data_IF_625823241845
#
_entry.id   IF_625823241845
#
_cell.length_a   1.000
_cell.length_b   1.000
_cell.length_c   1.000
_cell.angle_alpha   90.00
_cell.angle_beta   90.00
_cell.angle_gamma   90.00
#
_symmetry.space_group_name_H-M   'P 1'
#
loop_
_entity.id
_entity.type
_entity.pdbx_description
1 polymer ?
#
# COMPACT_ATOMS: atom_id res chain seq x y z
N UNK A 1 -6.79 40.97 51.00
CA UNK A 1 -6.02 41.56 49.61
C UNK A 1 -4.63 40.58 49.09
N UNK A 2 -4.08 40.65 50.13
CA UNK A 2 -2.67 38.88 49.36
C UNK A 2 -3.14 38.06 49.13
N UNK A 3 -3.92 37.27 49.42
CA UNK A 3 -4.40 35.83 49.53
C UNK A 3 -4.71 35.28 48.00
N UNK A 4 -5.83 36.79 48.02
CA UNK A 4 -6.41 36.04 46.67
C UNK A 4 -5.40 36.51 45.45
N UNK A 5 -4.84 37.54 45.29
CA UNK A 5 -3.55 37.65 44.47
C UNK A 5 -2.86 36.88 44.23
N UNK A 6 -2.11 36.20 45.06
CA UNK A 6 -1.36 34.90 44.82
C UNK A 6 -1.62 33.47 44.59
N UNK A 7 -3.66 33.31 45.29
CA UNK A 7 -4.07 31.93 44.20
C UNK A 7 -4.60 32.51 43.06
N UNK A 8 -4.39 33.90 42.26
CA UNK A 8 -4.89 33.87 40.87
C UNK A 8 -3.67 33.82 40.44
N UNK A 9 -2.17 34.26 40.97
CA UNK A 9 -0.81 34.09 40.56
C UNK A 9 -0.63 32.30 40.02
N UNK A 10 -0.90 31.58 40.96
CA UNK A 10 -0.85 30.40 40.70
C UNK A 10 -1.63 29.34 39.95
N UNK A 11 -2.85 29.89 39.54
CA UNK A 11 -3.29 29.74 38.60
C UNK A 11 -2.92 29.90 37.39
N UNK A 12 -2.59 30.95 37.38
CA UNK A 12 -1.60 31.45 35.84
C UNK A 12 -1.00 30.90 35.35
N UNK A 13 0.08 30.70 36.64
CA UNK A 13 1.05 29.45 36.33
C UNK A 13 0.82 28.28 36.11
N UNK A 14 -0.20 27.63 36.79
CA UNK A 14 -0.52 26.23 36.39
C UNK A 14 -1.08 26.24 34.77
N UNK A 15 -1.71 27.17 34.34
CA UNK A 15 -2.25 26.79 33.02
C UNK A 15 -1.25 27.33 32.02
N UNK A 16 -0.06 27.84 32.36
CA UNK A 16 1.18 28.30 31.80
C UNK A 16 1.99 26.86 31.64
N UNK A 17 1.79 26.15 32.60
CA UNK A 17 2.66 24.85 32.44
C UNK A 17 1.71 23.87 31.65
N UNK A 18 0.25 24.22 31.68
CA UNK A 18 0.09 23.32 30.80
C UNK A 18 -0.26 23.16 29.56
N UNK A 19 -0.31 24.75 28.60
CA UNK A 19 -0.30 24.78 27.71
C UNK A 19 1.57 24.81 27.37
N UNK A 20 2.40 24.72 27.90
CA UNK A 20 3.77 24.26 27.19
C UNK A 20 3.76 22.50 27.25
N UNK A 21 3.06 22.62 28.13
CA UNK A 21 3.34 20.49 28.05
C UNK A 21 2.68 20.16 26.76
N UNK A 22 1.31 20.81 26.25
CA UNK A 22 0.45 20.70 25.08
C UNK A 22 1.16 20.70 23.32
N UNK A 23 2.65 21.57 23.81
CA UNK A 23 2.86 21.97 22.25
C UNK A 23 4.08 21.19 22.24
N UNK A 24 4.42 19.91 23.20
CA UNK A 24 5.37 19.00 22.65
C UNK A 24 4.52 17.44 22.31
N UNK A 25 4.49 17.28 20.88
CA UNK A 25 3.99 15.77 20.59
C UNK A 25 4.65 15.13 21.11
N UNK A 26 4.56 14.23 22.02
CA UNK A 26 4.91 13.11 22.61
C UNK A 26 5.00 11.96 21.41
N UNK A 27 5.49 12.13 20.47
CA UNK A 27 6.39 11.08 19.66
C UNK A 27 7.15 10.59 20.57
N UNK A 28 7.30 9.67 21.88
CA UNK A 28 8.19 8.68 21.94
C UNK A 28 8.20 7.73 21.02
N UNK A 29 9.24 7.43 19.98
CA UNK A 29 9.43 6.40 19.18
C UNK A 29 9.31 6.96 17.42
N UNK A 30 9.74 7.93 17.15
CA UNK A 30 9.75 8.47 15.93
C UNK A 30 10.95 7.98 15.41
N UNK A 31 11.59 6.54 15.24
CA UNK A 31 13.04 6.16 14.78
C UNK A 31 12.92 7.24 13.61
N UNK A 32 13.76 7.78 13.15
CA UNK A 32 14.06 8.53 11.98
C UNK A 32 13.87 7.29 10.94
N UNK A 33 12.88 7.17 9.44
CA UNK A 33 13.39 6.80 8.56
C UNK A 33 14.83 6.75 8.46
N UNK A 34 15.56 5.26 8.38
CA UNK A 34 16.73 5.18 8.15
C UNK A 34 16.02 5.19 6.24
N UNK A 35 17.06 6.41 5.90
CA UNK A 35 16.85 6.43 4.38
C UNK A 35 18.36 5.83 3.56
N UNK A 36 17.12 4.75 3.27
CA UNK A 36 17.65 3.90 2.36
C UNK A 36 18.44 4.37 1.29
N UNK A 37 19.26 4.84 0.83
CA UNK A 37 20.21 4.93 -0.09
C UNK A 37 19.93 3.59 -0.98
N UNK A 38 18.91 3.17 -1.48
CA UNK A 38 18.66 2.47 -2.23
C UNK A 38 18.67 3.20 -3.89
N UNK A 39 19.69 3.92 -4.01
CA UNK A 39 19.76 4.69 -5.51
C UNK A 39 20.37 3.00 -6.46
N UNK A 40 19.64 2.40 -6.91
CA UNK A 40 19.53 1.80 -8.16
C UNK A 40 18.40 2.13 -8.59
N UNK A 41 18.36 2.92 -9.39
CA UNK A 41 17.21 3.95 -10.03
C UNK A 41 17.64 2.92 -11.45
N UNK A 42 16.13 2.40 -12.28
CA UNK A 42 16.20 1.00 -13.12
C UNK A 42 15.96 2.12 -14.37
N UNK A 43 17.50 2.26 -14.85
CA UNK A 43 17.86 2.55 -16.38
C UNK A 43 16.70 1.83 -17.28
N UNK A 44 15.79 2.69 -17.91
CA UNK A 44 14.76 2.18 -18.84
C UNK A 44 15.23 2.46 -19.92
N UNK A 45 16.10 1.72 -20.67
CA UNK A 45 16.53 1.81 -22.39
C UNK A 45 15.20 1.69 -23.65
N UNK A 46 15.35 2.84 -24.04
CA UNK A 46 13.71 2.56 -24.75
C UNK A 46 14.03 2.08 -25.93
N UNK A 47 13.80 0.40 -26.42
CA UNK A 47 13.94 -0.26 -27.40
C UNK A 47 12.98 -0.17 -28.05
N UNK A 48 12.45 0.58 -28.92
CA UNK A 48 11.12 0.23 -30.01
C UNK A 48 10.36 -0.40 -29.59
N UNK A 49 9.80 -0.80 -28.33
CA UNK A 49 8.64 -1.65 -27.40
C UNK A 49 8.18 -1.06 -26.57
N UNK A 50 7.11 -0.93 -25.74
CA UNK A 50 6.89 -0.72 -24.10
C UNK A 50 7.06 -2.43 -23.52
N UNK A 51 8.19 -2.52 -23.41
CA UNK A 51 8.48 -3.76 -22.84
C UNK A 51 9.73 -3.49 -21.36
N UNK A 52 9.21 -3.85 -20.42
CA UNK A 52 9.34 -2.96 -19.78
C UNK A 52 10.05 -4.57 -18.81
N UNK A 53 11.33 -4.84 -18.46
CA UNK A 53 11.87 -5.76 -17.65
C UNK A 53 11.19 -6.65 -16.41
N UNK A 54 10.39 -5.12 -15.84
CA UNK A 54 9.52 -4.97 -14.15
C UNK A 54 8.37 -3.89 -14.73
N UNK A 55 7.03 -4.86 -14.12
CA UNK A 55 5.84 -4.22 -14.23
C UNK A 55 5.55 -3.61 -12.89
N UNK A 56 4.71 -2.36 -12.82
CA UNK A 56 4.21 -2.37 -11.01
C UNK A 56 2.51 -2.44 -11.67
N UNK A 57 1.83 -3.75 -10.22
CA UNK A 57 0.72 -3.82 -10.27
C UNK A 57 0.39 -3.59 -9.33
N UNK A 58 -0.56 -2.64 -8.73
CA UNK A 58 -1.45 -2.58 -7.89
C UNK A 58 -2.75 -3.21 -7.53
N UNK A 59 -2.91 -4.51 -6.98
CA UNK A 59 -3.34 -5.42 -6.19
C UNK A 59 -4.78 -4.73 -5.85
N UNK A 60 -5.78 -4.69 -5.85
CA UNK A 60 -6.73 -3.78 -5.35
C UNK A 60 -7.70 -5.12 -5.11
N UNK A 61 -8.21 -5.27 -3.74
CA UNK A 61 -9.35 -6.17 -3.50
C UNK A 61 -10.83 -4.96 -3.15
N UNK A 62 -11.47 -4.67 -4.23
CA UNK A 62 -12.50 -3.65 -4.17
C UNK A 62 -13.59 -3.35 -2.72
N UNK A 63 -14.13 -4.84 -2.65
CA UNK A 63 -15.07 -5.00 -1.87
C UNK A 63 -14.67 -5.04 -0.34
N UNK A 64 -13.41 -5.11 0.06
CA UNK A 64 -12.37 -4.77 1.80
C UNK A 64 -11.84 -3.06 1.48
N UNK A 65 -11.97 -2.45 0.25
CA UNK A 65 -11.21 -1.37 0.33
C UNK A 65 -10.13 -1.50 0.82
N UNK A 66 -9.31 -2.26 0.13
CA UNK A 66 -7.66 -2.98 0.42
C UNK A 66 -7.15 -3.08 -0.67
N UNK A 67 -5.77 -2.10 -0.68
CA UNK A 67 -4.94 -1.97 -1.92
C UNK A 67 -3.30 -2.65 -1.36
N UNK A 68 -2.34 -3.19 -2.39
CA UNK A 68 -1.40 -3.20 -2.51
C UNK A 68 -0.74 -3.08 -3.25
N UNK A 69 0.79 -2.75 -3.40
CA UNK A 69 1.73 -2.53 -4.75
C UNK A 69 2.92 -3.70 -4.72
N UNK A 70 2.52 -4.16 -6.06
CA UNK A 70 3.54 -5.12 -6.21
C UNK A 70 4.74 -5.07 -7.68
N UNK A 71 5.73 -5.19 -7.65
CA UNK A 71 6.46 -5.31 -8.63
C UNK A 71 6.86 -6.37 -9.00
N UNK A 72 6.89 -6.82 -10.74
CA UNK A 72 6.41 -8.29 -11.26
C UNK A 72 7.42 -7.72 -12.40
N UNK A 73 7.66 -9.32 -12.77
CA UNK A 73 8.18 -9.46 -14.35
C UNK A 73 7.31 -9.83 -15.18
N UNK A 74 6.71 -9.74 -16.81
CA UNK A 74 6.48 -10.49 -17.67
C UNK A 74 5.95 -11.26 -17.15
N UNK A 75 6.64 -12.40 -16.96
CA UNK A 75 6.82 -13.87 -16.77
C UNK A 75 5.70 -14.46 -15.91
N UNK A 76 5.78 -13.25 -14.87
CA UNK A 76 5.13 -13.55 -13.43
C UNK A 76 3.30 -13.82 -14.14
N UNK A 77 2.66 -15.14 -13.83
CA UNK A 77 2.19 -15.83 -13.45
C UNK A 77 0.62 -14.90 -12.88
N UNK A 78 -0.56 -14.69 -13.38
CA UNK A 78 -1.24 -13.95 -12.88
C UNK A 78 -2.03 -14.82 -11.75
N UNK A 79 -2.05 -16.40 -11.10
CA UNK A 79 -2.24 -17.16 -10.13
C UNK A 79 -1.05 -16.69 -8.93
N UNK A 80 -0.08 -16.26 -9.11
CA UNK A 80 1.01 -16.01 -8.37
C UNK A 80 0.67 -14.78 -7.65
N UNK A 81 0.68 -13.85 -9.01
CA UNK A 81 0.02 -12.40 -8.35
C UNK A 81 -1.16 -12.42 -7.25
N UNK A 82 -1.93 -13.46 -7.84
CA UNK A 82 -3.34 -13.31 -6.61
C UNK A 82 -3.24 -14.07 -5.81
N UNK A 83 -2.00 -15.07 -5.78
CA UNK A 83 -1.48 -15.31 -3.98
C UNK A 83 -0.72 -14.17 -3.58
N UNK A 84 0.07 -14.06 -3.82
CA UNK A 84 1.15 -12.73 -3.28
C UNK A 84 -0.03 -11.81 -2.56
N UNK A 85 -0.67 -11.28 -3.65
CA UNK A 85 -1.88 -10.09 -3.51
C UNK A 85 -2.65 -10.46 -1.89
N UNK A 86 -3.11 -11.85 -2.39
CA UNK A 86 -4.16 -12.37 -1.20
C UNK A 86 -3.27 -12.13 0.21
N UNK A 87 -1.97 -12.70 0.21
CA UNK A 87 -1.10 -13.29 1.37
C UNK A 87 -0.74 -11.58 1.87
N UNK A 88 -0.49 -10.64 0.74
CA UNK A 88 0.19 -9.09 1.08
C UNK A 88 -1.33 -8.51 2.31
N UNK A 89 -2.26 -8.69 1.59
CA UNK A 89 -3.59 -8.57 2.18
C UNK A 89 -4.18 -9.44 3.64
N UNK A 90 -3.34 -10.45 3.88
CA UNK A 90 -3.85 -11.41 4.71
C UNK A 90 -4.95 -11.76 4.68
N UNK A 91 -5.41 -12.02 3.79
CA UNK A 91 -6.31 -13.13 2.66
C UNK A 91 -6.07 -14.43 2.62
N UNK A 92 -5.09 -15.78 3.52
CA UNK A 92 -4.43 -16.07 3.12
C UNK A 92 -4.53 -17.56 3.96
N UNK A 93 -6.23 -17.25 3.88
CA UNK A 93 -6.59 -18.36 4.85
C UNK A 93 -6.99 -19.91 4.32
N UNK A 94 -6.14 -20.50 5.06
CA UNK A 94 -6.48 -21.79 4.32
C UNK A 94 -8.10 -22.93 3.36
N UNK A 95 -8.71 -22.01 4.53
CA UNK A 95 -10.31 -22.92 3.99
C UNK A 95 -10.85 -21.98 2.79
N UNK A 96 -9.93 -20.77 2.18
CA UNK A 96 -10.49 -20.39 0.98
C UNK A 96 -9.46 -20.28 -0.26
N UNK A 97 -9.96 -21.30 -1.09
CA UNK A 97 -8.74 -21.91 -2.02
C UNK A 97 -8.48 -20.47 -3.06
N UNK A 98 -7.64 -20.38 -3.11
CA UNK A 98 -7.01 -19.48 -4.31
C UNK A 98 -8.10 -19.68 -5.51
N UNK A 99 -8.63 -20.62 -6.07
CA UNK A 99 -9.76 -21.03 -7.13
C UNK A 99 -10.83 -20.34 -7.29
N UNK A 100 -11.41 -19.70 -5.90
CA UNK A 100 -12.47 -19.21 -5.69
C UNK A 100 -12.32 -17.36 -5.77
N UNK A 101 -10.81 -16.86 -6.26
CA UNK A 101 -10.96 -16.09 -6.64
C UNK A 101 -10.63 -15.22 -8.24
N UNK A 102 -10.97 -14.52 -8.64
CA UNK A 102 -10.58 -13.96 -9.97
C UNK A 102 -10.08 -12.73 -10.00
N UNK A 103 -9.13 -12.78 -11.16
CA UNK A 103 -8.43 -11.10 -10.92
C UNK A 103 -9.23 -10.29 -12.69
N UNK A 104 -9.26 -9.05 -12.55
CA UNK A 104 -9.98 -8.45 -13.68
C UNK A 104 -8.42 -7.39 -13.89
N UNK A 105 -8.54 -6.66 -15.10
CA UNK A 105 -7.87 -5.08 -15.39
C UNK A 105 -8.60 -4.20 -15.05
N UNK A 106 -8.54 -3.39 -14.12
CA UNK A 106 -9.18 -1.98 -14.05
C UNK A 106 -10.03 -1.42 -15.43
N UNK A 107 -9.01 -1.76 -16.18
CA UNK A 107 -9.36 -0.81 -17.82
C UNK A 107 -10.65 -1.87 -18.42
N UNK A 108 -10.00 -3.27 -17.92
CA UNK A 108 -10.83 -4.21 -19.05
C UNK A 108 -11.54 -5.45 -17.74
N UNK A 109 -12.98 -4.36 -17.17
CA UNK A 109 -13.19 -5.07 -15.96
C UNK A 109 -14.08 -6.68 -16.86
N UNK A 110 -14.24 -6.67 -17.84
CA UNK A 110 -15.05 -7.79 -18.61
C UNK A 110 -14.45 -9.38 -18.52
N UNK A 111 -13.19 -9.17 -18.41
CA UNK A 111 -12.22 -10.60 -19.17
C UNK A 111 -11.19 -10.14 -17.77
N UNK A 112 -11.77 -11.83 -16.98
CA UNK A 112 -10.52 -12.45 -16.39
C UNK A 112 -9.40 -12.42 -17.30
N UNK A 113 -8.51 -12.03 -15.94
CA UNK A 113 -7.00 -11.96 -16.61
C UNK A 113 -6.45 -13.21 -16.40
N UNK A 114 -5.31 -14.31 -16.95
CA UNK A 114 -5.10 -15.51 -17.22
C UNK A 114 -3.60 -15.78 -17.60
N UNK A 115 -2.87 -16.61 -17.56
CA UNK A 115 -1.64 -17.09 -18.14
C UNK A 115 -0.64 -15.52 -17.12
N UNK A 116 -0.22 -15.13 -17.96
CA UNK A 116 1.42 -14.48 -17.49
C UNK A 116 0.86 -12.37 -17.73
N UNK A 117 1.87 -11.82 -17.05
CA UNK A 117 1.41 -10.46 -17.19
C UNK A 117 1.49 -9.94 -18.73
N UNK A 118 2.88 -10.69 -19.04
CA UNK A 118 3.12 -9.74 -20.65
C UNK A 118 2.19 -11.15 -21.44
N UNK A 119 1.29 -12.24 -21.47
CA UNK A 119 0.68 -12.85 -22.15
C UNK A 119 -0.75 -11.92 -22.01
N UNK A 120 -0.84 -10.89 -20.55
CA UNK A 120 -2.05 -10.23 -20.61
C UNK A 120 -2.07 -8.81 -21.10
N UNK A 121 -0.76 -8.81 -22.18
CA UNK A 121 -0.05 -7.20 -22.77
C UNK A 121 0.10 -6.22 -21.59
N UNK A 122 0.20 -6.57 -19.81
CA UNK A 122 0.38 -5.69 -19.26
C UNK A 122 2.19 -5.23 -19.05
N UNK A 123 2.28 -5.05 -19.84
CA UNK A 123 3.85 -4.69 -19.81
C UNK A 123 4.59 -3.21 -20.14
N UNK A 124 3.92 -1.93 -20.04
CA UNK A 124 4.41 -1.09 -20.42
C UNK A 124 4.73 0.36 -19.36
N UNK A 125 3.73 -0.09 -18.73
CA UNK A 125 3.36 0.96 -17.49
C UNK A 125 2.68 0.55 -16.03
N UNK A 126 2.29 1.20 -15.31
CA UNK A 126 1.63 0.63 -13.88
C UNK A 126 0.14 0.06 -14.24
N UNK A 127 -0.42 -1.06 -13.58
CA UNK A 127 -1.50 -1.69 -13.93
C UNK A 127 -2.16 -1.96 -12.76
N UNK A 128 -3.93 -1.43 -12.23
CA UNK A 128 -4.51 -1.75 -11.37
C UNK A 128 -5.21 -3.14 -11.77
N UNK A 129 -4.76 -3.97 -11.00
CA UNK A 129 -5.90 -5.32 -10.91
C UNK A 129 -7.09 -5.39 -9.97
N UNK A 130 -8.01 -5.96 -10.39
CA UNK A 130 -9.16 -6.16 -9.14
C UNK A 130 -9.69 -7.45 -8.70
N UNK A 131 -9.35 -7.84 -7.84
CA UNK A 131 -9.86 -9.14 -7.30
C UNK A 131 -10.98 -9.25 -6.65
N UNK A 132 -11.60 -10.45 -7.53
CA UNK A 132 -13.23 -10.91 -6.39
C UNK A 132 -13.11 -11.98 -6.33
N UNK A 133 -14.19 -12.40 -5.13
CA UNK A 133 -14.67 -13.50 -5.04
C UNK A 133 -15.94 -14.02 -5.95
N UNK A 134 -15.32 -15.23 -6.36
CA UNK A 134 -16.46 -15.69 -7.43
C UNK A 134 -15.80 -17.11 -7.06
N UNK A 135 -16.49 -17.73 -5.85
CA UNK A 135 -16.79 -19.29 -5.78
C UNK A 135 -17.60 -20.52 -6.60
N UNK A 136 -16.25 -20.93 -6.80
CA UNK A 136 -16.91 -22.50 -7.53
C UNK A 136 -18.11 -23.38 -7.28
#
# INVERSE_FOLDING_TARGET
MASSRMAAALVLLAVAMTLLNCLSPAFVGTQPALRSTSRVAMEVEWLGGLNRDVVEVFFTAPAQGERTRMVVTPDTTIDQILKDGRKALGFDQEWIPDSDFTLYNEDFPDTPLKGTIGECGLVDFGYEVHMYFTPK
#
